data_IF_453116525539
#
_entry.id   IF_453116525539
#
_cell.length_a   1.000
_cell.length_b   1.000
_cell.length_c   1.000
_cell.angle_alpha   90.00
_cell.angle_beta   90.00
_cell.angle_gamma   90.00
#
_symmetry.space_group_name_H-M   'P 1'
#
loop_
_entity.id
_entity.type
_entity.pdbx_description
1 polymer ?
#
# COMPACT_ATOMS: atom_id res chain seq x y z
N UNK A 1 14.79 -61.69 26.59
CA UNK A 1 15.74 -60.14 26.71
C UNK A 1 15.69 -59.62 25.08
N UNK A 2 14.66 -58.11 25.41
CA UNK A 2 13.95 -57.41 23.95
C UNK A 2 14.79 -56.43 24.31
N UNK A 3 16.02 -56.20 23.47
CA UNK A 3 16.64 -54.90 23.14
C UNK A 3 15.59 -53.63 22.30
N UNK A 4 15.20 -52.77 22.61
CA UNK A 4 15.04 -51.50 22.16
C UNK A 4 15.74 -50.52 21.22
N UNK A 5 15.80 -50.28 20.02
CA UNK A 5 16.48 -49.31 19.89
C UNK A 5 16.19 -47.60 20.26
N UNK A 6 17.14 -47.28 20.62
CA UNK A 6 16.86 -45.85 21.27
C UNK A 6 17.33 -44.84 19.49
N UNK A 7 15.72 -43.98 19.30
CA UNK A 7 15.36 -43.03 18.30
C UNK A 7 16.49 -41.76 18.78
N UNK A 8 17.71 -41.70 18.28
CA UNK A 8 18.37 -40.54 18.02
C UNK A 8 17.70 -39.37 17.51
N UNK A 9 17.10 -38.53 17.85
CA UNK A 9 16.33 -37.53 17.56
C UNK A 9 17.41 -36.33 17.56
N UNK A 10 17.90 -36.06 16.10
CA UNK A 10 18.96 -35.16 15.89
C UNK A 10 18.06 -33.94 15.49
N UNK A 11 18.13 -32.73 16.05
CA UNK A 11 17.73 -31.26 17.29
C UNK A 11 18.58 -30.85 15.86
N UNK A 12 18.06 -30.37 14.30
CA UNK A 12 18.24 -29.46 13.78
C UNK A 12 18.16 -28.01 14.29
N UNK A 13 19.14 -27.60 15.47
CA UNK A 13 19.41 -26.57 15.40
C UNK A 13 19.28 -24.96 14.04
N UNK A 14 18.52 -24.68 13.37
CA UNK A 14 18.73 -23.86 12.28
C UNK A 14 18.99 -22.56 12.93
N UNK A 15 20.39 -22.85 13.29
CA UNK A 15 21.25 -21.14 13.01
C UNK A 15 21.01 -20.12 12.15
N UNK A 16 20.16 -19.38 12.67
CA UNK A 16 19.99 -18.12 11.27
C UNK A 16 21.58 -17.26 11.01
N UNK A 17 22.08 -17.55 10.58
CA UNK A 17 22.98 -17.46 9.92
C UNK A 17 22.90 -15.83 9.89
N UNK A 18 23.35 -14.93 10.52
CA UNK A 18 23.08 -13.51 10.28
C UNK A 18 24.44 -13.43 9.18
N UNK A 19 23.84 -13.39 8.08
CA UNK A 19 24.54 -12.98 7.27
C UNK A 19 25.04 -11.96 6.48
N UNK A 20 26.16 -11.68 7.06
CA UNK A 20 27.26 -10.29 6.20
C UNK A 20 26.98 -10.37 4.97
N UNK A 21 26.87 -9.01 4.52
CA UNK A 21 26.53 -8.50 3.02
C UNK A 21 28.13 -9.54 2.19
N UNK A 22 27.27 -10.12 1.37
CA UNK A 22 28.22 -10.45 0.46
C UNK A 22 28.23 -9.91 -1.48
N UNK A 23 29.59 -10.27 -1.98
CA UNK A 23 28.98 -9.81 -3.41
C UNK A 23 28.05 -10.39 -3.93
N UNK A 24 27.41 -9.66 -4.50
CA UNK A 24 25.83 -10.14 -5.29
C UNK A 24 26.22 -10.89 -6.86
N UNK A 25 26.14 -11.91 -6.35
CA UNK A 25 26.47 -13.04 -8.10
C UNK A 25 24.56 -13.47 -8.92
N UNK A 26 23.75 -12.74 -8.38
CA UNK A 26 21.83 -13.07 -8.49
C UNK A 26 21.48 -11.78 -8.26
N UNK A 27 20.08 -11.91 -8.75
CA UNK A 27 19.33 -10.82 -8.13
C UNK A 27 18.08 -11.20 -7.03
N UNK A 28 17.99 -10.94 -6.24
CA UNK A 28 17.42 -11.50 -5.03
C UNK A 28 16.30 -12.21 -5.16
N UNK A 29 15.53 -13.38 -4.75
CA UNK A 29 15.06 -14.68 -5.02
C UNK A 29 13.09 -13.81 -5.19
N UNK A 30 13.02 -14.18 -6.18
CA UNK A 30 11.37 -13.48 -6.80
C UNK A 30 11.52 -11.66 -6.93
N UNK A 31 12.86 -11.27 -7.32
CA UNK A 31 12.87 -9.56 -7.51
C UNK A 31 13.01 -10.09 -9.01
N UNK A 32 12.28 -8.71 -9.45
CA UNK A 32 12.35 -8.64 -11.50
C UNK A 32 12.07 -7.09 -11.76
N UNK A 33 12.78 -6.91 -12.71
CA UNK A 33 12.53 -5.34 -13.15
C UNK A 33 11.22 -5.49 -14.15
N UNK A 34 10.38 -4.34 -14.22
CA UNK A 34 9.23 -3.51 -14.39
C UNK A 34 9.86 -4.30 -16.36
N UNK A 35 8.79 -4.82 -17.03
CA UNK A 35 9.01 -4.88 -18.53
C UNK A 35 9.79 -4.24 -19.39
N UNK A 36 9.55 -2.82 -18.86
CA UNK A 36 9.96 -1.47 -19.57
C UNK A 36 11.01 -0.85 -18.99
N UNK A 37 11.93 -1.03 -17.82
CA UNK A 37 12.88 -0.67 -17.13
C UNK A 37 14.02 -1.42 -17.75
N UNK A 38 15.28 -0.52 -17.96
CA UNK A 38 16.75 -1.20 -18.45
C UNK A 38 17.35 -0.86 -17.58
N UNK A 39 18.03 -1.82 -16.60
CA UNK A 39 18.83 -1.92 -15.74
C UNK A 39 20.33 -1.56 -16.10
N UNK A 40 21.04 -0.58 -15.70
CA UNK A 40 22.67 -0.99 -16.09
C UNK A 40 23.37 -2.67 -16.25
N UNK A 41 23.67 -2.47 -17.31
CA UNK A 41 24.09 -4.15 -17.59
C UNK A 41 25.04 -4.97 -16.36
N UNK A 42 24.66 -5.79 -16.11
CA UNK A 42 25.42 -7.06 -14.78
C UNK A 42 25.53 -6.65 -13.56
N UNK A 43 24.04 -5.15 -13.24
CA UNK A 43 24.14 -4.74 -12.20
C UNK A 43 23.27 -5.96 -11.02
N UNK A 44 22.84 -6.39 -10.12
CA UNK A 44 22.11 -7.07 -9.66
C UNK A 44 21.04 -6.22 -8.27
N UNK A 45 19.46 -6.62 -8.63
CA UNK A 45 18.79 -6.54 -7.33
C UNK A 45 19.29 -6.83 -6.32
N UNK A 46 19.35 -6.30 -5.08
CA UNK A 46 19.09 -6.12 -4.07
C UNK A 46 17.88 -6.01 -2.87
N UNK A 47 17.50 -5.01 -3.43
CA UNK A 47 16.48 -4.90 -2.46
C UNK A 47 15.13 -4.76 -3.51
N UNK A 48 13.54 -4.80 -3.60
CA UNK A 48 12.85 -4.58 -4.22
C UNK A 48 11.21 -4.53 -3.34
N UNK A 49 10.79 -3.27 -3.97
CA UNK A 49 8.91 -3.93 -3.77
C UNK A 49 8.60 -3.59 -5.14
N UNK A 50 7.14 -3.97 -4.74
CA UNK A 50 6.09 -3.56 -6.31
C UNK A 50 4.67 -3.39 -5.54
N UNK A 51 3.84 -2.68 -5.90
CA UNK A 51 2.37 -2.16 -5.17
C UNK A 51 1.24 -2.34 -6.58
N UNK A 52 0.49 -2.70 -6.82
CA UNK A 52 -0.53 -2.32 -7.51
C UNK A 52 -0.96 -0.96 -7.94
N UNK A 53 -0.83 -0.49 -6.16
CA UNK A 53 -0.86 1.35 -6.49
C UNK A 53 -0.76 1.90 -5.46
N UNK A 54 -0.06 2.96 -5.22
CA UNK A 54 0.32 3.66 -4.60
C UNK A 54 0.73 5.04 -4.92
N UNK A 55 1.65 5.79 -3.89
CA UNK A 55 1.20 7.48 -3.87
C UNK A 55 3.12 7.60 -4.00
N UNK A 56 3.86 8.71 -4.68
CA UNK A 56 5.21 9.09 -4.26
C UNK A 56 5.13 11.14 -4.65
N UNK A 57 5.71 11.10 -3.34
CA UNK A 57 6.00 12.91 -3.66
C UNK A 57 7.64 12.71 -4.41
N UNK A 58 7.89 12.83 -5.23
CA UNK A 58 9.62 13.19 -5.25
C UNK A 58 10.12 14.40 -5.79
N UNK A 59 11.35 14.63 -4.48
CA UNK A 59 11.78 16.11 -4.56
C UNK A 59 12.32 16.49 -5.92
N UNK A 60 11.75 17.27 -6.06
CA UNK A 60 11.83 18.54 -7.33
C UNK A 60 12.64 20.16 -6.75
N UNK A 61 12.82 20.02 -6.11
CA UNK A 61 13.97 21.04 -5.23
C UNK A 61 14.99 20.59 -3.88
N UNK A 62 16.05 21.36 -3.62
CA UNK A 62 16.86 21.34 -2.60
C UNK A 62 15.69 20.64 -1.35
N UNK A 63 16.36 19.64 -1.08
CA UNK A 63 16.21 19.59 0.38
C UNK A 63 16.45 20.00 1.79
N UNK A 64 15.54 20.64 1.92
CA UNK A 64 15.60 21.89 3.41
C UNK A 64 15.01 20.93 4.62
N UNK A 65 16.04 21.58 6.04
CA UNK A 65 15.87 21.06 6.88
C UNK A 65 14.01 21.70 7.50
N UNK A 66 13.40 20.83 7.73
CA UNK A 66 12.06 21.50 9.08
C UNK A 66 12.33 21.59 10.04
N UNK A 67 12.40 22.85 10.35
CA UNK A 67 12.52 23.82 11.69
C UNK A 67 11.59 22.70 13.15
N UNK A 68 11.88 22.33 13.87
CA UNK A 68 11.61 21.63 15.11
C UNK A 68 11.35 20.50 15.14
N UNK A 69 10.98 19.54 13.42
CA UNK A 69 10.74 18.72 13.05
C UNK A 69 11.89 17.32 13.40
N UNK A 70 11.63 16.40 14.39
CA UNK A 70 12.11 15.19 14.06
C UNK A 70 11.62 13.99 13.71
N UNK A 71 11.76 12.86 13.32
CA UNK A 71 11.43 11.09 12.83
C UNK A 71 11.43 10.85 14.62
N UNK A 72 10.84 9.35 14.59
CA UNK A 72 10.52 8.44 15.20
C UNK A 72 12.10 8.26 15.98
N UNK A 73 13.31 8.29 15.61
CA UNK A 73 14.59 8.41 15.54
C UNK A 73 15.21 9.39 16.49
N UNK A 74 14.48 10.79 16.01
CA UNK A 74 15.14 11.76 16.84
C UNK A 74 16.15 12.19 15.78
N UNK A 75 15.90 11.87 14.66
CA UNK A 75 16.69 12.49 13.22
C UNK A 75 15.99 13.88 12.78
N UNK A 76 16.69 15.04 12.25
CA UNK A 76 16.25 15.89 11.59
C UNK A 76 15.49 15.86 10.05
N UNK A 77 13.92 16.41 10.19
CA UNK A 77 13.11 16.15 9.16
C UNK A 77 13.98 16.83 8.00
N UNK A 78 13.88 16.54 6.84
CA UNK A 78 14.21 17.55 5.72
C UNK A 78 13.09 17.16 4.62
N UNK A 79 12.74 18.16 3.56
CA UNK A 79 11.68 18.42 2.23
C UNK A 79 12.28 18.70 1.46
N UNK A 80 11.94 19.06 0.19
CA UNK A 80 11.81 19.68 -1.00
C UNK A 80 10.33 20.32 -0.93
N UNK A 81 11.15 22.10 -0.98
CA UNK A 81 9.94 22.44 -1.27
C UNK A 81 8.70 22.45 -2.51
N UNK A 82 9.33 21.85 -3.47
CA UNK A 82 9.02 21.83 -4.85
C UNK A 82 9.18 19.64 -4.67
N UNK A 83 7.97 19.48 -4.99
CA UNK A 83 7.60 18.11 -5.25
C UNK A 83 6.63 17.48 -6.26
N UNK A 84 6.88 16.64 -6.86
CA UNK A 84 6.40 15.79 -8.00
C UNK A 84 5.25 15.03 -7.23
N UNK A 85 4.03 15.01 -6.75
CA UNK A 85 3.12 14.39 -6.15
C UNK A 85 2.63 12.92 -7.63
N UNK A 86 2.63 11.65 -7.45
CA UNK A 86 2.16 11.25 -8.04
C UNK A 86 1.53 9.74 -8.07
N UNK A 87 0.49 9.45 -8.29
CA UNK A 87 -0.17 7.96 -7.97
C UNK A 87 -0.45 6.87 -9.30
N UNK A 88 0.10 5.76 -8.61
CA UNK A 88 -0.12 4.75 -9.37
C UNK A 88 0.95 3.18 -9.34
N UNK A 89 1.02 2.61 -10.46
CA UNK A 89 1.23 1.34 -10.34
C UNK A 89 3.55 1.85 -9.54
N UNK A 90 3.35 1.09 -8.20
CA UNK A 90 4.44 1.72 -7.64
C UNK A 90 5.69 0.50 -7.83
N UNK A 91 6.71 1.00 -7.95
CA UNK A 91 8.14 -0.43 -7.95
C UNK A 91 9.35 0.50 -7.78
N UNK A 92 9.76 -0.18 -6.61
CA UNK A 92 11.08 0.38 -6.13
C UNK A 92 12.20 -0.75 -5.90
N UNK A 93 13.24 -0.29 -6.89
CA UNK A 93 14.42 -1.72 -7.16
C UNK A 93 16.10 -0.47 -6.75
N UNK A 94 16.75 -1.40 -5.78
CA UNK A 94 17.96 -1.28 -5.69
C UNK A 94 18.78 -2.43 -5.54
N UNK A 95 19.97 -1.76 -6.85
CA UNK A 95 20.81 -2.23 -7.57
C UNK A 95 22.16 -2.57 -7.01
N UNK A 96 22.85 -3.29 -7.07
CA UNK A 96 24.79 -2.94 -6.85
C UNK A 96 25.24 -3.58 -8.12
N UNK A 97 25.76 -2.34 -8.80
CA UNK A 97 26.47 -2.05 -10.36
C UNK A 97 27.92 -2.83 -10.11
N UNK A 98 28.14 -3.55 -11.38
CA UNK A 98 29.57 -4.23 -11.33
C UNK A 98 30.66 -3.37 -10.73
N UNK A 99 31.81 -3.93 -10.08
CA UNK A 99 32.82 -3.32 -9.66
C UNK A 99 33.34 -2.30 -10.73
N UNK A 100 34.03 -1.04 -10.36
CA UNK A 100 34.92 -0.17 -10.72
C UNK A 100 34.26 0.50 -11.83
N UNK A 101 32.58 0.67 -11.45
CA UNK A 101 31.21 1.44 -11.90
C UNK A 101 31.26 2.92 -11.78
N UNK A 102 31.59 3.86 -11.74
CA UNK A 102 31.26 5.46 -11.14
C UNK A 102 29.87 5.45 -10.92
N UNK A 103 29.44 6.34 -10.04
CA UNK A 103 28.04 6.37 -9.49
C UNK A 103 27.52 7.29 -11.11
N UNK A 104 28.48 8.31 -11.44
CA UNK A 104 27.81 9.52 -12.30
C UNK A 104 28.32 8.65 -13.52
N UNK A 105 29.10 7.61 -14.12
CA UNK A 105 28.69 6.88 -15.37
C UNK A 105 27.44 6.24 -15.27
N UNK A 106 27.33 5.60 -14.26
CA UNK A 106 25.89 4.79 -14.07
C UNK A 106 24.65 5.98 -14.12
N UNK A 107 24.75 6.83 -13.77
CA UNK A 107 23.66 7.70 -13.90
C UNK A 107 23.37 8.55 -15.22
N UNK A 108 24.80 8.64 -15.62
CA UNK A 108 24.48 9.15 -17.29
C UNK A 108 23.97 7.70 -17.87
N UNK A 109 23.98 6.44 -17.92
CA UNK A 109 23.35 5.27 -18.94
C UNK A 109 22.08 5.52 -18.48
N UNK A 110 21.41 5.62 -16.84
CA UNK A 110 20.05 5.90 -17.30
C UNK A 110 19.32 7.17 -17.65
N UNK A 111 20.32 8.69 -18.03
CA UNK A 111 19.81 9.02 -18.22
C UNK A 111 19.36 9.29 -19.89
N UNK A 112 20.36 8.62 -20.20
CA UNK A 112 20.38 8.22 -21.96
C UNK A 112 19.26 7.36 -22.27
N UNK A 113 19.20 6.42 -21.20
CA UNK A 113 17.56 5.55 -21.62
C UNK A 113 16.71 6.34 -21.47
N UNK A 114 16.23 7.63 -20.73
CA UNK A 114 14.74 8.18 -20.64
C UNK A 114 15.12 9.60 -21.64
N UNK A 115 16.03 9.45 -22.31
CA UNK A 115 16.08 10.36 -23.39
C UNK A 115 15.88 9.87 -24.71
N UNK A 116 16.63 8.71 -24.97
CA UNK A 116 16.08 8.01 -26.14
C UNK A 116 14.70 6.86 -26.37
N UNK A 117 14.30 7.00 -25.04
CA UNK A 117 12.57 6.52 -24.21
C UNK A 117 11.49 7.86 -24.67
N UNK A 118 12.20 8.99 -25.34
CA UNK A 118 11.37 10.50 -25.91
C UNK A 118 11.11 11.14 -24.16
N UNK A 119 11.48 10.30 -23.15
CA UNK A 119 11.71 11.21 -21.65
C UNK A 119 12.28 12.67 -21.33
N UNK A 120 11.90 13.05 -20.37
CA UNK A 120 12.41 14.23 -19.98
C UNK A 120 13.02 14.09 -18.42
N UNK A 121 14.15 14.92 -17.87
CA UNK A 121 14.59 15.01 -16.96
C UNK A 121 14.17 16.62 -16.05
N UNK A 122 13.63 16.09 -15.25
CA UNK A 122 12.79 17.53 -14.84
C UNK A 122 13.52 18.11 -13.71
N UNK A 123 14.22 17.84 -12.98
CA UNK A 123 15.24 18.11 -11.93
C UNK A 123 16.56 17.17 -11.68
N UNK A 124 17.52 17.51 -11.32
CA UNK A 124 18.68 16.70 -11.20
C UNK A 124 19.53 18.08 -10.13
N UNK A 125 20.08 16.97 -9.08
CA UNK A 125 21.37 17.65 -8.35
C UNK A 125 22.31 16.33 -8.12
N UNK A 126 23.68 17.08 -7.38
CA UNK A 126 24.36 15.84 -7.09
C UNK A 126 25.14 16.71 -5.64
N UNK A 127 25.59 15.23 -4.56
CA UNK A 127 26.00 15.42 -3.17
C UNK A 127 25.25 16.44 -2.61
N UNK A 128 26.17 17.49 -2.21
CA UNK A 128 25.40 18.47 -0.81
C UNK A 128 24.46 19.91 -1.58
N UNK A 129 24.07 19.77 -2.87
CA UNK A 129 23.43 20.44 -3.71
C UNK A 129 21.92 19.78 -3.90
N UNK A 130 21.97 18.38 -3.90
CA UNK A 130 20.64 18.15 -3.01
C UNK A 130 20.12 18.76 -1.68
N UNK A 131 20.62 19.08 -0.85
CA UNK A 131 20.38 19.35 0.56
C UNK A 131 20.44 18.12 1.28
N UNK A 132 19.92 17.98 2.48
CA UNK A 132 19.43 16.95 3.34
C UNK A 132 21.08 16.49 4.22
N UNK A 133 20.77 15.58 4.62
CA UNK A 133 22.02 15.11 5.86
C UNK A 133 22.54 13.95 5.33
N UNK A 134 23.54 14.18 4.62
CA UNK A 134 23.98 12.33 3.88
C UNK A 134 25.07 12.02 5.07
N UNK A 135 25.52 12.76 6.14
CA UNK A 135 26.71 11.70 6.96
C UNK A 135 25.92 11.70 8.40
N UNK A 136 24.48 12.29 8.51
CA UNK A 136 23.78 11.92 9.58
C UNK A 136 24.17 12.47 11.00
N UNK A 137 25.24 13.35 11.16
CA UNK A 137 25.68 13.81 12.13
C UNK A 137 24.52 15.05 13.11
N UNK A 138 23.92 14.85 12.64
CA UNK A 138 22.62 15.67 13.53
C UNK A 138 21.65 14.42 14.49
N UNK A 139 21.80 14.58 15.19
CA UNK A 139 21.15 13.77 16.37
C UNK A 139 20.67 12.38 16.07
N UNK A 140 21.09 11.36 15.49
CA UNK A 140 21.06 10.29 15.60
C UNK A 140 21.83 8.93 14.36
N UNK A 141 21.98 9.64 13.56
CA UNK A 141 23.10 8.25 13.00
C UNK A 141 22.38 7.97 11.92
N UNK A 142 21.41 8.57 11.03
CA UNK A 142 20.64 8.15 10.30
C UNK A 142 20.94 9.26 8.64
N UNK A 143 21.17 8.84 7.54
CA UNK A 143 21.33 9.37 6.12
C UNK A 143 19.53 10.11 6.42
N UNK A 144 19.92 11.65 6.26
CA UNK A 144 18.23 12.02 5.89
C UNK A 144 18.28 12.89 4.45
N UNK A 145 19.11 11.99 3.66
CA UNK A 145 19.25 12.81 2.09
C UNK A 145 17.89 12.08 1.20
N UNK A 146 18.12 12.00 0.14
CA UNK A 146 17.42 11.57 -0.42
C UNK A 146 17.12 10.27 -1.15
N UNK A 147 17.37 9.15 -0.23
CA UNK A 147 17.46 7.51 0.01
C UNK A 147 16.51 7.69 0.88
N UNK A 148 16.77 8.55 1.90
CA UNK A 148 15.30 8.28 3.11
C UNK A 148 13.84 9.05 2.62
N UNK A 149 14.27 9.97 1.70
CA UNK A 149 12.67 10.34 0.77
C UNK A 149 12.05 9.52 -0.08
N UNK A 150 12.94 8.69 -0.55
CA UNK A 150 12.79 7.85 -1.71
C UNK A 150 12.51 5.99 -0.77
N UNK A 151 12.98 6.17 0.22
CA UNK A 151 13.29 4.91 0.52
C UNK A 151 13.19 5.04 1.78
N UNK A 152 11.96 5.44 2.36
CA UNK A 152 12.06 5.65 4.08
C UNK A 152 12.58 4.03 4.88
N UNK A 153 13.25 4.40 6.22
CA UNK A 153 13.35 3.81 6.95
C UNK A 153 12.59 2.94 7.67
N UNK A 154 11.49 3.69 7.81
CA UNK A 154 9.92 3.16 8.12
C UNK A 154 9.51 1.29 7.16
N UNK A 155 10.21 1.67 5.48
CA UNK A 155 9.50 0.96 4.62
C UNK A 155 10.48 -0.09 4.52
N UNK A 156 11.89 -0.09 5.27
CA UNK A 156 12.93 -1.04 4.99
C UNK A 156 12.57 -2.41 5.85
N UNK A 157 12.37 -3.73 4.60
CA UNK A 157 12.13 -5.00 4.96
C UNK A 157 13.74 -5.46 5.05
N UNK A 158 14.20 -5.09 4.71
CA UNK A 158 15.88 -6.13 3.99
C UNK A 158 16.19 -6.12 5.39
N UNK A 159 16.73 -7.57 5.54
CA UNK A 159 17.38 -8.14 6.79
C UNK A 159 18.85 -7.42 7.50
N UNK A 160 18.77 -7.21 8.69
CA UNK A 160 20.38 -6.40 9.14
C UNK A 160 21.60 -7.16 8.54
N UNK A 161 21.99 -6.08 8.28
CA UNK A 161 23.33 -6.68 7.25
C UNK A 161 23.16 -7.26 5.52
N UNK A 162 22.21 -7.13 5.23
CA UNK A 162 21.89 -7.97 3.95
C UNK A 162 22.05 -6.83 2.71
N UNK A 163 22.58 -7.48 1.93
CA UNK A 163 22.83 -6.84 0.74
C UNK A 163 22.10 -5.36 0.34
N UNK A 164 20.82 -5.61 0.43
CA UNK A 164 20.00 -4.59 0.61
C UNK A 164 19.63 -3.35 1.87
N UNK A 165 20.09 -4.22 2.46
CA UNK A 165 20.22 -3.29 3.99
C UNK A 165 21.69 -2.50 3.84
N UNK A 166 22.53 -2.84 3.53
CA UNK A 166 24.36 -2.38 3.19
C UNK A 166 24.09 -0.87 1.86
N UNK A 167 23.46 -1.73 1.28
CA UNK A 167 23.22 -0.73 0.06
C UNK A 167 22.32 0.43 0.09
N UNK A 168 21.55 0.49 1.20
CA UNK A 168 20.33 1.12 1.69
C UNK A 168 20.54 2.07 2.72
N UNK A 169 21.53 1.44 3.74
CA UNK A 169 21.36 2.47 4.71
C UNK A 169 22.88 3.00 5.56
N UNK A 170 23.95 2.52 4.15
CA UNK A 170 25.54 3.10 4.34
C UNK A 170 25.31 4.89 3.91
N UNK A 171 26.24 5.32 4.44
CA UNK A 171 26.55 6.51 4.20
C UNK A 171 27.32 6.84 2.87
N UNK A 172 26.16 7.35 1.90
CA UNK A 172 26.06 7.50 0.30
C UNK A 172 27.38 8.58 0.54
N UNK A 173 28.56 8.27 -0.72
CA UNK A 173 29.01 9.20 -1.45
C UNK A 173 29.09 9.62 -3.14
N UNK A 174 29.82 10.33 -3.22
CA UNK A 174 29.36 10.56 -4.70
C UNK A 174 27.88 10.75 -5.71
N UNK A 175 27.19 11.33 -4.46
CA UNK A 175 25.71 11.18 -4.71
C UNK A 175 25.27 11.70 -6.20
N UNK A 176 24.46 11.02 -7.34
CA UNK A 176 23.69 11.92 -7.86
C UNK A 176 22.27 11.67 -8.22
N UNK A 177 21.10 12.32 -8.46
CA UNK A 177 19.78 12.45 -8.22
C UNK A 177 19.04 12.70 -10.22
N UNK A 178 18.39 12.33 -9.87
CA UNK A 178 17.48 12.42 -11.21
C UNK A 178 15.71 12.36 -10.97
N UNK A 179 15.05 13.60 -11.24
CA UNK A 179 13.92 13.10 -11.47
C UNK A 179 13.78 13.10 -12.79
N UNK A 180 12.82 12.25 -13.19
CA UNK A 180 12.59 12.12 -14.93
C UNK A 180 10.83 11.37 -14.88
N UNK A 181 10.20 11.81 -16.25
CA UNK A 181 9.16 11.02 -16.83
C UNK A 181 9.67 10.32 -17.92
N UNK A 182 9.17 9.25 -18.27
CA UNK A 182 8.92 8.39 -19.47
C UNK A 182 7.71 8.32 -20.08
N UNK A 183 7.26 8.77 -21.41
CA UNK A 183 6.46 7.85 -22.01
C UNK A 183 5.82 6.25 -22.11
N UNK A 184 3.99 6.23 -20.92
CA UNK A 184 4.11 4.48 -20.77
C UNK A 184 4.08 3.78 -22.63
N UNK A 185 3.79 4.66 -23.54
CA UNK A 185 3.47 4.17 -25.07
C UNK A 185 1.71 3.81 -25.20
N UNK A 186 1.34 4.54 -23.94
CA UNK A 186 -0.38 4.72 -24.30
C UNK A 186 -0.70 5.81 -23.96
N UNK A 187 -0.10 6.74 -24.33
CA UNK A 187 -0.53 8.62 -23.94
C UNK A 187 -0.49 8.75 -22.90
N UNK A 188 0.10 8.00 -21.43
CA UNK A 188 0.43 7.79 -20.67
C UNK A 188 1.87 8.40 -20.09
N UNK A 189 2.33 9.13 -19.05
CA UNK A 189 4.16 9.36 -18.56
C UNK A 189 4.06 8.34 -17.57
N UNK A 190 5.16 7.71 -17.15
CA UNK A 190 5.90 7.00 -15.83
C UNK A 190 6.98 8.66 -15.50
N UNK A 191 6.82 8.28 -14.31
CA UNK A 191 7.51 9.08 -13.05
C UNK A 191 9.01 8.43 -12.54
N UNK A 192 9.86 8.81 -12.39
CA UNK A 192 10.93 7.62 -12.09
C UNK A 192 11.75 8.99 -10.92
N UNK A 193 12.19 8.33 -9.93
CA UNK A 193 13.21 8.96 -9.33
C UNK A 193 14.45 8.20 -9.31
N UNK A 194 15.40 8.60 -9.56
CA UNK A 194 17.11 7.64 -10.23
C UNK A 194 17.98 8.65 -8.95
N UNK A 195 18.60 7.54 -8.27
CA UNK A 195 19.68 7.68 -7.13
C UNK A 195 20.67 6.98 -7.82
N UNK A 196 22.14 7.48 -7.59
CA UNK A 196 22.95 6.96 -7.68
C UNK A 196 24.05 7.40 -7.04
N UNK A 197 24.85 6.60 -6.39
CA UNK A 197 25.66 6.70 -4.77
C UNK A 197 26.71 5.77 -4.80
N UNK A 198 27.97 5.64 -4.39
CA UNK A 198 29.00 4.85 -3.68
C UNK A 198 28.55 4.60 -2.38
N UNK A 199 28.81 3.28 -1.74
CA UNK A 199 27.95 2.94 -1.24
C UNK A 199 29.49 3.28 0.43
N UNK A 200 29.38 3.23 1.23
CA UNK A 200 30.59 3.95 2.13
C UNK A 200 30.99 3.47 3.38
N UNK A 201 29.99 2.12 3.66
CA UNK A 201 30.22 1.40 5.22
C UNK A 201 30.89 0.79 5.04
N UNK A 202 31.88 0.56 6.05
CA UNK A 202 33.18 -0.75 5.92
C UNK A 202 32.80 -1.47 7.15
N UNK A 203 31.87 -1.50 8.09
CA UNK A 203 31.85 -2.13 9.05
C UNK A 203 31.62 -3.47 9.11
N UNK A 204 30.24 -3.73 8.20
CA UNK A 204 29.24 -4.69 8.13
C UNK A 204 28.83 -4.94 6.41
N UNK A 205 29.21 -4.31 5.88
CA UNK A 205 29.15 -3.85 4.52
C UNK A 205 30.39 -4.07 3.64
N UNK A 206 31.46 -4.54 4.15
CA UNK A 206 32.86 -3.91 3.60
C UNK A 206 32.90 -5.24 1.93
N UNK A 207 31.97 -5.88 1.37
CA UNK A 207 31.73 -6.85 0.46
C UNK A 207 31.14 -5.88 -0.71
N UNK A 208 30.32 -4.65 -0.24
CA UNK A 208 29.90 -3.73 -1.32
C UNK A 208 30.62 -2.41 -1.04
N UNK A 209 31.52 -2.69 0.17
CA UNK A 209 32.45 -0.87 0.07
C UNK A 209 32.80 -0.45 -1.72
N UNK A 210 32.75 0.62 -1.59
CA UNK A 210 33.01 1.27 -3.21
C UNK A 210 32.05 0.82 -4.48
N UNK A 211 31.49 -0.14 -3.97
CA UNK A 211 30.21 -0.56 -4.89
C UNK A 211 29.30 0.58 -5.52
N UNK A 212 28.89 0.86 -6.58
CA UNK A 212 27.67 1.83 -6.83
C UNK A 212 26.65 1.18 -6.35
N UNK A 213 25.83 2.18 -5.77
CA UNK A 213 24.22 1.54 -5.80
C UNK A 213 23.80 2.35 -6.77
N UNK A 214 22.35 1.49 -7.13
CA UNK A 214 21.09 2.83 -7.71
C UNK A 214 19.77 2.11 -6.82
N UNK A 215 19.08 3.36 -6.72
CA UNK A 215 18.09 3.36 -6.33
C UNK A 215 17.03 3.99 -7.69
N UNK A 216 16.78 2.85 -7.62
CA UNK A 216 14.85 3.52 -8.84
C UNK A 216 13.95 3.42 -8.15
N UNK A 217 13.30 4.61 -7.75
CA UNK A 217 11.61 4.56 -7.62
C UNK A 217 11.08 4.99 -8.60
N UNK A 218 9.87 4.39 -9.33
CA UNK A 218 8.89 4.79 -10.43
C UNK A 218 7.51 4.38 -10.10
N UNK A 219 7.27 5.46 -10.63
CA UNK A 219 5.18 5.09 -10.82
C UNK A 219 4.99 5.16 -11.97
N UNK A 220 4.31 3.66 -12.11
CA UNK A 220 3.62 4.20 -13.57
C UNK A 220 2.36 4.46 -13.76
N UNK A 221 1.42 4.86 -14.70
CA UNK A 221 0.23 5.25 -15.03
C UNK A 221 -1.11 4.42 -14.73
N UNK A 222 -1.53 4.03 -13.66
CA UNK A 222 -2.58 3.38 -13.57
C UNK A 222 -4.17 3.72 -12.89
N UNK A 223 -5.41 3.45 -13.14
CA UNK A 223 -6.15 4.00 -12.82
C UNK A 223 -6.47 2.65 -11.00
N UNK A 224 -6.94 3.96 -10.08
CA UNK A 224 -7.14 3.19 -8.85
C UNK A 224 -8.43 2.60 -9.16
N UNK A 225 -8.05 0.75 -8.53
CA UNK A 225 -9.30 0.23 -8.29
C UNK A 225 -10.06 0.51 -7.52
N UNK A 226 -11.17 0.83 -8.02
CA UNK A 226 -12.85 1.15 -6.64
C UNK A 226 -13.14 0.15 -6.50
N UNK A 227 -12.92 -0.62 -5.56
CA UNK A 227 -13.63 -1.62 -5.06
C UNK A 227 -14.13 -1.55 -3.31
N UNK A 228 -14.49 -0.14 -3.61
CA UNK A 228 -15.84 -0.18 -2.38
C UNK A 228 -16.77 0.10 -3.56
N UNK A 229 -17.19 -0.61 -3.60
CA UNK A 229 -18.65 -1.20 -4.98
C UNK A 229 -19.78 -1.10 -4.12
N UNK A 230 -20.25 0.29 -4.64
CA UNK A 230 -22.25 0.64 -4.31
C UNK A 230 -22.44 -0.28 -4.76
N UNK A 231 -22.97 -1.67 -4.59
CA UNK A 231 -24.21 -2.15 -5.42
C UNK A 231 -25.13 -1.85 -5.73
N UNK A 232 -24.81 -1.44 -7.30
CA UNK A 232 -25.83 -0.74 -7.89
C UNK A 232 -27.15 -0.76 -7.97
N UNK A 233 -28.42 -0.35 -8.15
CA UNK A 233 -29.87 -0.70 -8.17
C UNK A 233 -29.87 -2.18 -8.82
N UNK A 234 -29.28 -2.18 -10.40
CA UNK A 234 -29.47 -3.31 -10.71
C UNK A 234 -28.64 -4.44 -10.74
N UNK A 235 -28.03 -4.19 -9.58
CA UNK A 235 -27.51 -5.07 -9.41
C UNK A 235 -28.23 -6.20 -7.94
N UNK A 236 -28.85 -4.88 -7.31
CA UNK A 236 -29.54 -5.59 -6.17
C UNK A 236 -31.08 -6.29 -7.01
N UNK A 237 -31.23 -5.48 -8.10
CA UNK A 237 -32.31 -6.25 -8.67
C UNK A 237 -32.32 -7.86 -9.01
N UNK A 238 -31.10 -7.83 -10.22
CA UNK A 238 -30.62 -9.02 -9.78
C UNK A 238 -30.49 -10.29 -8.42
N UNK A 239 -29.88 -9.58 -7.81
CA UNK A 239 -29.85 -10.78 -6.74
C UNK A 239 -31.12 -10.74 -6.47
N UNK A 240 -32.12 -9.89 -5.94
CA UNK A 240 -33.43 -10.14 -5.61
C UNK A 240 -33.88 -10.82 -5.93
N UNK A 241 -33.82 -10.99 -7.59
CA UNK A 241 -34.63 -11.94 -8.64
C UNK A 241 -33.92 -13.28 -8.70
N UNK A 242 -32.76 -13.39 -8.00
CA UNK A 242 -32.25 -14.89 -8.64
C UNK A 242 -32.30 -15.97 -7.03
N UNK A 243 -32.11 -14.74 -5.67
CA UNK A 243 -31.69 -15.42 -4.43
C UNK A 243 -32.91 -15.06 -3.81
N UNK A 244 -33.88 -13.91 -4.43
CA UNK A 244 -34.52 -13.41 -3.39
C UNK A 244 -34.05 -12.48 -1.88
N UNK A 245 -32.81 -12.44 -1.82
CA UNK A 245 -31.75 -11.28 -0.89
C UNK A 245 -30.82 -10.94 -1.51
N UNK A 246 -30.36 -9.86 -1.25
CA UNK A 246 -28.97 -9.58 -0.92
C UNK A 246 -28.70 -8.88 0.28
N UNK A 247 -27.31 -9.40 0.49
CA UNK A 247 -26.21 -8.57 1.61
C UNK A 247 -25.74 -7.41 1.27
N UNK A 248 -26.08 -6.16 1.93
CA UNK A 248 -25.00 -4.50 1.67
C UNK A 248 -24.48 -4.30 2.89
N UNK A 249 -23.16 -4.28 2.39
CA UNK A 249 -21.74 -3.76 3.26
C UNK A 249 -21.33 -2.47 3.13
N UNK A 250 -22.23 -1.69 2.20
CA UNK A 250 -21.96 0.09 2.25
C UNK A 250 -22.76 0.98 3.13
N UNK A 251 -23.60 0.15 4.18
CA UNK A 251 -24.72 0.99 4.73
C UNK A 251 -24.10 0.85 6.02
N UNK A 252 -23.28 1.70 6.53
CA UNK A 252 -22.52 1.90 8.18
C UNK A 252 -23.41 2.56 8.83
N UNK A 253 -23.06 2.56 10.35
CA UNK A 253 -23.36 3.10 11.15
C UNK A 253 -22.39 3.58 12.60
N UNK A 254 -22.81 4.93 13.45
CA UNK A 254 -21.90 4.52 14.39
C UNK A 254 -21.84 3.61 15.54
N UNK A 255 -20.39 3.38 15.66
CA UNK A 255 -20.70 2.40 17.03
C UNK A 255 -21.11 2.74 18.05
N UNK A 256 -22.25 0.97 18.19
CA UNK A 256 -23.19 0.99 19.21
C UNK A 256 -24.31 1.62 18.54
N UNK A 257 -24.77 2.65 17.50
CA UNK A 257 -25.26 3.74 17.40
C UNK A 257 -26.39 2.89 16.15
N UNK A 258 -27.38 3.41 15.75
CA UNK A 258 -28.50 3.14 14.38
C UNK A 258 -28.00 4.51 13.38
N UNK A 259 -27.33 5.74 14.27
CA UNK A 259 -27.00 6.56 13.34
C UNK A 259 -26.52 6.19 12.04
N UNK A 260 -27.07 6.66 10.75
CA UNK A 260 -26.72 6.53 9.26
C UNK A 260 -25.15 7.38 9.29
N UNK A 261 -23.80 6.73 8.87
CA UNK A 261 -23.23 7.59 8.48
C UNK A 261 -22.94 8.10 7.07
N UNK A 262 -22.31 9.17 6.83
CA UNK A 262 -22.82 10.18 5.28
C UNK A 262 -21.83 9.22 4.13
N UNK A 263 -21.19 8.22 4.46
CA UNK A 263 -21.04 6.99 3.41
C UNK A 263 -22.07 6.20 3.03
N UNK A 264 -22.80 5.81 3.95
CA UNK A 264 -24.26 4.99 3.44
C UNK A 264 -25.19 5.82 2.23
N UNK A 265 -24.88 7.13 2.42
CA UNK A 265 -26.15 7.89 1.82
C UNK A 265 -26.42 7.13 -0.27
N UNK A 266 -25.11 7.03 -0.62
CA UNK A 266 -24.91 6.44 -2.06
C UNK A 266 -25.43 5.03 -2.26
N UNK A 267 -25.32 4.01 -0.84
CA UNK A 267 -26.37 2.53 -1.02
C UNK A 267 -27.57 2.69 -0.86
N UNK A 268 -27.86 3.67 -0.08
CA UNK A 268 -29.38 4.56 0.16
C UNK A 268 -30.14 4.45 -1.07
N UNK A 269 -29.04 5.61 -1.28
CA UNK A 269 -29.80 6.15 -2.82
C UNK A 269 -30.15 5.06 -4.21
N UNK A 270 -29.16 3.84 -4.04
CA UNK A 270 -29.23 2.84 -5.45
C UNK A 270 -30.12 1.72 -4.93
N UNK A 271 -30.67 1.71 -3.46
CA UNK A 271 -32.10 0.71 -2.95
C UNK A 271 -33.47 1.80 -3.30
N UNK A 272 -33.06 3.23 -3.14
CA UNK A 272 -34.15 3.90 -3.60
C UNK A 272 -34.42 3.75 -5.23
N UNK A 273 -33.76 3.99 -5.89
CA UNK A 273 -33.52 3.72 -7.09
C UNK A 273 -34.27 2.49 -7.62
N UNK A 274 -33.61 1.43 -7.27
CA UNK A 274 -34.24 -0.05 -6.83
C UNK A 274 -35.64 0.04 -7.04
N UNK A 275 -36.55 0.80 -5.96
CA UNK A 275 -37.82 1.04 -5.64
C UNK A 275 -38.72 1.84 -6.19
N UNK A 276 -37.70 2.80 -6.78
CA UNK A 276 -38.92 3.75 -7.91
C UNK A 276 -38.87 2.92 -9.52
N UNK A 277 -37.68 1.90 -9.64
CA UNK A 277 -38.00 1.61 -11.22
C UNK A 277 -38.34 0.77 -10.94
N UNK A 278 -39.08 -0.25 -9.43
CA UNK A 278 -39.66 -1.60 -9.43
C UNK A 278 -40.71 -1.15 -8.55
N UNK A 279 -42.30 -0.46 -8.82
CA UNK A 279 -42.98 -0.16 -7.98
C UNK A 279 -43.89 -1.44 -7.39
N UNK A 280 -43.83 -2.50 -7.91
CA UNK A 280 -44.57 -3.51 -6.74
C UNK A 280 -43.44 -4.41 -6.52
N UNK A 281 -42.34 -4.02 -6.13
CA UNK A 281 -41.46 -4.51 -5.04
C UNK A 281 -41.42 -4.31 -4.23
N UNK A 282 -41.87 -5.28 -2.96
CA UNK A 282 -41.52 -5.18 -1.57
C UNK A 282 -40.66 -4.81 -1.26
N UNK A 283 -40.15 -4.96 -0.03
CA UNK A 283 -38.75 -5.62 0.74
C UNK A 283 -39.04 -5.41 2.60
N UNK A 284 -38.20 -6.60 2.85
CA UNK A 284 -37.73 -6.31 3.96
C UNK A 284 -36.20 -5.53 4.44
N UNK A 285 -36.31 -4.53 5.20
CA UNK A 285 -34.95 -4.63 5.22
C UNK A 285 -34.70 -4.97 6.88
N UNK A 286 -33.39 -5.93 6.07
CA UNK A 286 -33.14 -6.93 7.87
C UNK A 286 -31.71 -6.46 8.51
N UNK A 287 -31.59 -5.79 9.61
CA UNK A 287 -30.30 -5.99 10.38
C UNK A 287 -29.77 -7.08 11.24
N UNK A 288 -28.14 -6.74 11.00
CA UNK A 288 -27.53 -7.99 11.62
C UNK A 288 -26.34 -7.51 12.41
N UNK A 289 -26.02 -8.18 13.58
CA UNK A 289 -24.55 -7.85 14.03
C UNK A 289 -23.76 -9.02 14.17
N UNK A 290 -22.15 -8.82 14.47
CA UNK A 290 -21.76 -10.24 15.20
C UNK A 290 -22.04 -10.02 16.27
N UNK A 291 -21.05 -11.13 16.81
CA UNK A 291 -21.44 -12.07 18.33
C UNK A 291 -20.84 -10.71 19.31
N UNK A 292 -20.29 -9.96 19.09
CA UNK A 292 -19.77 -8.80 20.51
C UNK A 292 -20.71 -8.67 21.13
N UNK A 293 -20.59 -8.04 23.05
CA UNK A 293 -21.90 -7.92 23.52
C UNK A 293 -22.93 -9.19 23.62
N UNK A 294 -23.79 -8.34 24.55
CA UNK A 294 -25.21 -8.92 25.11
C UNK A 294 -26.38 -9.38 23.32
N UNK A 295 -26.79 -10.45 23.82
CA UNK A 295 -27.45 -10.87 22.24
C UNK A 295 -29.12 -10.23 22.37
N UNK A 296 -29.56 -9.84 23.52
CA UNK A 296 -30.64 -8.71 23.45
C UNK A 296 -30.44 -7.58 23.06
N UNK A 297 -29.27 -6.94 23.41
CA UNK A 297 -28.82 -5.71 22.89
C UNK A 297 -28.66 -5.61 21.51
N UNK A 298 -28.09 -6.84 21.15
CA UNK A 298 -27.81 -6.68 19.81
C UNK A 298 -29.59 -6.87 19.06
N UNK A 299 -29.93 -8.05 19.17
CA UNK A 299 -30.89 -7.55 18.65
C UNK A 299 -31.73 -6.73 18.53
N UNK A 300 -31.74 -5.57 19.45
CA UNK A 300 -32.85 -3.81 19.61
C UNK A 300 -31.59 -3.18 19.02
N UNK A 301 -30.26 -2.95 18.51
CA UNK A 301 -29.48 -2.93 17.84
C UNK A 301 -29.99 -2.95 16.73
N UNK A 302 -29.90 -4.02 16.02
CA UNK A 302 -30.27 -4.74 14.44
C UNK A 302 -31.43 -3.63 14.05
N UNK A 303 -32.34 -3.79 15.23
CA UNK A 303 -33.79 -3.83 14.39
C UNK A 303 -33.60 -1.88 14.40
N UNK A 304 -33.22 -0.89 15.60
CA UNK A 304 -33.27 0.39 15.21
C UNK A 304 -32.57 0.57 14.16
N UNK A 305 -31.00 -0.16 13.63
CA UNK A 305 -30.99 -0.31 12.11
C UNK A 305 -31.53 -0.35 11.09
N UNK A 306 -31.97 -1.39 11.18
CA UNK A 306 -33.21 -1.61 10.16
C UNK A 306 -34.27 -0.53 9.61
N UNK A 307 -34.28 -0.01 11.27
CA UNK A 307 -35.56 1.14 11.32
C UNK A 307 -35.04 2.24 10.77
N UNK A 308 -33.39 2.63 10.69
CA UNK A 308 -33.20 3.87 10.69
C UNK A 308 -33.02 4.20 8.63
N UNK A 309 -32.75 3.04 8.31
CA UNK A 309 -32.42 2.65 6.97
C UNK A 309 -34.34 3.09 6.06
N UNK A 310 -34.94 2.17 6.99
CA UNK A 310 -36.41 1.98 5.92
C UNK A 310 -37.11 4.00 6.31
N UNK A 311 -36.93 4.66 7.74
CA UNK A 311 -36.64 6.06 7.60
C UNK A 311 -36.29 6.46 6.46
N UNK A 312 -34.79 6.41 6.46
CA UNK A 312 -34.56 7.14 5.41
C UNK A 312 -34.72 7.14 4.33
N UNK A 313 -35.43 5.69 3.11
CA UNK A 313 -36.00 5.61 2.20
C UNK A 313 -36.88 6.10 2.12
N UNK A 314 -38.11 6.29 3.22
CA UNK A 314 -39.28 7.23 3.26
C UNK A 314 -39.18 8.22 3.79
N UNK A 315 -38.47 8.96 4.21
CA UNK A 315 -38.45 10.48 4.46
C UNK A 315 -37.49 11.49 3.83
N UNK A 316 -36.59 10.73 3.46
CA UNK A 316 -35.15 11.55 2.50
C UNK A 316 -35.80 11.23 0.73
N UNK A 317 -36.31 9.96 0.30
CA UNK A 317 -36.55 9.44 -1.25
C UNK A 317 -37.65 9.07 -1.64
N UNK A 318 -38.65 9.44 -0.51
CA UNK A 318 -40.17 9.25 -0.93
C UNK A 318 -40.36 7.52 -1.03
N UNK A 319 -40.01 7.05 -0.92
CA UNK A 319 -40.33 5.42 -0.39
C UNK A 319 -42.00 5.31 0.00
N UNK A 320 -42.95 4.80 -0.40
CA UNK A 320 -44.07 4.22 0.36
C UNK A 320 -43.51 3.19 1.69
N UNK A 321 -43.98 3.67 2.40
CA UNK A 321 -43.72 2.62 3.50
C UNK A 321 -44.31 1.74 3.62
N UNK A 322 -45.18 1.12 2.81
CA UNK A 322 -46.20 -0.11 2.66
C UNK A 322 -45.43 -1.04 1.88
N UNK A 323 -44.59 -0.67 1.34
CA UNK A 323 -43.90 -1.53 0.83
C UNK A 323 -42.20 -2.40 1.33
N UNK A 324 -41.77 -1.39 2.64
CA UNK A 324 -41.10 -1.53 3.38
C UNK A 324 -40.94 -2.29 4.51
N UNK A 325 -40.62 -2.89 5.37
CA UNK A 325 -40.72 -3.47 6.85
C UNK A 325 -39.60 -3.56 7.15
N UNK A 326 -39.14 -3.39 8.54
CA UNK A 326 -37.92 -3.46 9.21
C UNK A 326 -37.92 -4.56 10.42
N UNK A 327 -36.65 -5.38 10.03
CA UNK A 327 -36.44 -6.73 11.01
C UNK A 327 -34.78 -6.47 11.55
N UNK A 328 -34.60 -6.75 12.76
CA UNK A 328 -33.68 -7.26 13.26
C UNK A 328 -33.45 -8.81 13.68
N UNK A 329 -32.37 -9.24 13.26
CA UNK A 329 -32.13 -10.47 13.28
C UNK A 329 -30.92 -10.42 14.55
N UNK A 330 -30.14 -9.34 15.28
CA UNK A 330 -29.14 -9.40 16.28
C UNK A 330 -28.18 -10.18 15.13
N UNK A 331 -27.49 -11.41 16.19
CA UNK A 331 -26.42 -12.21 15.62
C UNK A 331 -26.87 -13.35 15.89
N UNK A 332 -27.96 -13.84 15.46
CA UNK A 332 -28.69 -15.31 15.45
C UNK A 332 -28.43 -15.93 13.74
N UNK A 333 -27.87 -15.23 13.06
CA UNK A 333 -27.77 -15.39 11.55
C UNK A 333 -26.60 -15.13 10.92
N UNK A 334 -25.30 -15.55 11.51
CA UNK A 334 -23.78 -15.11 11.09
C UNK A 334 -23.93 -16.03 9.84
N UNK A 335 -22.94 -15.30 8.62
CA UNK A 335 -22.43 -15.60 7.44
C UNK A 335 -20.95 -15.43 6.94
N UNK A 336 -20.58 -15.41 8.22
CA UNK A 336 -18.93 -15.84 8.32
C UNK A 336 -18.58 -15.99 10.06
N UNK A 337 -17.12 -16.52 9.75
CA UNK A 337 -16.63 -17.23 10.94
C UNK A 337 -16.37 -15.83 12.10
N UNK A 338 -17.48 -15.22 13.05
CA UNK A 338 -17.62 -14.37 14.06
C UNK A 338 -15.59 -14.30 14.85
N UNK A 339 -14.80 -15.79 14.94
CA UNK A 339 -13.21 -15.59 15.81
C UNK A 339 -12.49 -14.79 15.20
N UNK A 340 -12.92 -14.52 13.48
CA UNK A 340 -12.33 -13.44 13.22
C UNK A 340 -12.44 -12.39 12.79
N UNK A 341 -11.94 -10.80 12.58
CA UNK A 341 -12.33 -9.52 12.60
C UNK A 341 -13.16 -9.46 11.34
N UNK A 342 -12.20 -9.57 10.13
CA UNK A 342 -13.09 -9.90 8.67
C UNK A 342 -14.35 -10.68 8.60
N UNK A 343 -14.76 -12.03 9.45
CA UNK A 343 -15.43 -12.81 10.02
C UNK A 343 -16.83 -11.58 9.98
N UNK A 344 -16.35 -11.39 11.27
CA UNK A 344 -17.10 -10.19 12.48
C UNK A 344 -18.25 -8.87 11.08
N UNK A 345 -16.95 -8.40 10.49
CA UNK A 345 -17.30 -7.18 9.57
C UNK A 345 -18.19 -7.73 8.59
N UNK A 346 -18.04 -9.22 8.09
CA UNK A 346 -19.44 -9.67 7.19
C UNK A 346 -20.41 -10.18 8.21
N UNK A 347 -20.66 -10.04 9.37
CA UNK A 347 -21.76 -10.40 10.03
C UNK A 347 -22.55 -8.87 10.46
N UNK A 348 -21.59 -7.61 10.62
CA UNK A 348 -22.17 -6.43 10.54
C UNK A 348 -22.95 -5.67 9.27
N UNK A 349 -24.00 -6.41 8.69
CA UNK A 349 -24.59 -6.37 7.68
C UNK A 349 -26.02 -5.65 7.99
N UNK A 350 -26.60 -4.93 6.54
CA UNK A 350 -28.22 -4.80 6.41
C UNK A 350 -28.36 -5.90 5.00
N UNK A 351 -29.26 -6.56 5.07
CA UNK A 351 -30.06 -7.33 3.92
C UNK A 351 -31.29 -7.11 3.65
N UNK A 352 -31.78 -7.04 2.25
CA UNK A 352 -32.76 -6.79 1.55
C UNK A 352 -32.89 -8.10 1.42
N UNK A 353 -34.36 -8.54 1.65
CA UNK A 353 -35.50 -9.73 1.61
C UNK A 353 -36.66 -9.45 0.25
N UNK A 354 -36.84 -10.00 -0.64
CA UNK A 354 -38.34 -10.00 -1.32
C UNK A 354 -39.15 -10.31 -0.58
N UNK A 355 -40.52 -9.39 -0.40
CA UNK A 355 -41.49 -10.35 -0.16
C UNK A 355 -42.36 -10.21 -0.93
#
# INVERSE_FOLDING_TARGET
MRRLPALLCLLFAATQAWGDATEPTADLEGARDPAWLQRYEGSFIVSHEQRGFDAVAFPASVLKRVPGQTDAYNNNVFRADQQREVEGEYARLLYVAPAERSPLEVMRNYLDVVEEGGGQVLWRCRDTDCGGDLNGNDHGGGNQGLIEQLYPQARRKDANFSNGWCASGSTPREQHYALATLPDGSGGERTLGIVTFQIGDRTYCDALHDRTAVLVVAVSPKARERKMVTVTSDDMAKALDADGRIALYGIQFDTNKSSLKPESVETIAQIAKLLQAQPALKLDVVGHTDNVGDAAANLKLSQRRADAVVTSLVEDHGIDEARLAARGEGLDKPIADNATEDGRAKNRRVELVKR
#
